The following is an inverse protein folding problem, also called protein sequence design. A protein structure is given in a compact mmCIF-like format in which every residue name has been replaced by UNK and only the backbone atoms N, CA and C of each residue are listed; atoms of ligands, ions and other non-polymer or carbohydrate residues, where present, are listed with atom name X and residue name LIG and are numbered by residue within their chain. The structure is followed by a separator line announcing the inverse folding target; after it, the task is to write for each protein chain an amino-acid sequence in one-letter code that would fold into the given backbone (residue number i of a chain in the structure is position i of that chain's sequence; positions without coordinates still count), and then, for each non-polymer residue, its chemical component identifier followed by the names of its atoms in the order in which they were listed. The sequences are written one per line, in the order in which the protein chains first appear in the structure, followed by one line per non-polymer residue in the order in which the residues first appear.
data_IF_528370187324
#
_entry.id   IF_528370187324
#
_cell.length_a   1.000
_cell.length_b   1.000
_cell.length_c   1.000
_cell.angle_alpha   90.00
_cell.angle_beta   90.00
_cell.angle_gamma   90.00
#
_symmetry.space_group_name_H-M   'P 1'
#
loop_
_entity.id
_entity.type
_entity.pdbx_description
1 polymer ?
#
# COMPACT_ATOMS: atom_id res chain seq x y z
N UNK A 1 -32.61 -7.48 31.99
CA UNK A 1 -32.52 -8.15 31.26
C UNK A 1 -31.94 -7.18 30.20
N UNK A 2 -30.68 -7.15 29.90
CA UNK A 2 -29.52 -5.93 28.72
C UNK A 2 -28.76 -7.08 28.20
N UNK A 3 -29.25 -7.43 26.96
CA UNK A 3 -29.18 -8.24 25.69
C UNK A 3 -27.96 -7.45 24.70
N UNK A 4 -26.75 -6.97 25.72
CA UNK A 4 -25.53 -6.32 25.16
C UNK A 4 -25.01 -7.09 24.32
N UNK A 5 -25.08 -7.63 23.42
CA UNK A 5 -24.14 -8.24 22.58
C UNK A 5 -22.89 -7.66 22.15
N UNK A 6 -21.67 -7.42 22.58
CA UNK A 6 -20.60 -7.09 22.18
C UNK A 6 -19.63 -7.87 21.35
N UNK A 7 -20.80 -8.35 20.33
CA UNK A 7 -20.39 -9.31 19.12
C UNK A 7 -19.83 -8.25 17.91
N UNK A 8 -18.57 -8.75 17.99
CA UNK A 8 -17.61 -7.24 17.02
C UNK A 8 -18.37 -7.66 15.38
N UNK A 9 -18.30 -6.21 15.06
CA UNK A 9 -18.90 -6.01 13.74
C UNK A 9 -18.17 -7.32 12.70
N UNK A 10 -19.05 -8.23 12.38
CA UNK A 10 -18.14 -9.15 11.44
C UNK A 10 -17.95 -8.51 9.74
N UNK A 11 -17.83 -7.17 9.93
CA UNK A 11 -17.09 -6.81 8.90
C UNK A 11 -15.87 -7.26 8.24
N UNK A 12 -16.58 -7.80 6.96
CA UNK A 12 -15.73 -8.84 6.09
C UNK A 12 -14.15 -7.60 6.39
N UNK A 13 -13.22 -8.58 6.07
CA UNK A 13 -12.16 -7.57 6.00
C UNK A 13 -11.88 -6.92 4.59
N UNK A 14 -11.18 -5.41 4.44
CA UNK A 14 -11.33 -4.91 3.42
C UNK A 14 -10.03 -5.66 2.54
N UNK A 15 -10.27 -5.87 1.52
CA UNK A 15 -8.99 -6.46 0.60
C UNK A 15 -8.39 -5.72 -0.26
N UNK A 16 -7.34 -6.59 0.12
CA UNK A 16 -5.65 -5.48 -0.57
C UNK A 16 -5.93 -4.97 -1.75
N UNK A 17 -5.95 -3.93 -2.50
CA UNK A 17 -6.10 -3.82 -3.79
C UNK A 17 -4.63 -3.94 -4.38
N UNK A 18 -3.74 -4.22 -4.09
CA UNK A 18 -2.51 -4.17 -4.87
C UNK A 18 -1.79 -5.83 -4.94
N UNK A 19 -1.87 -5.54 -6.20
CA UNK A 19 -0.94 -7.00 -6.88
C UNK A 19 0.46 -6.51 -7.02
N UNK A 20 1.44 -7.58 -6.90
CA UNK A 20 2.85 -7.29 -6.78
C UNK A 20 3.55 -8.11 -7.56
N UNK A 21 4.24 -7.51 -8.52
CA UNK A 21 5.38 -8.11 -9.23
C UNK A 21 6.76 -7.96 -9.10
N UNK A 22 7.10 -8.93 -8.33
CA UNK A 22 8.94 -8.86 -7.77
C UNK A 22 9.59 -9.98 -8.53
N UNK A 23 9.29 -9.78 -10.34
CA UNK A 23 10.38 -10.77 -10.73
C UNK A 23 11.45 -10.12 -10.82
N UNK A 24 11.62 -8.99 -11.30
CA UNK A 24 13.00 -7.80 -10.89
C UNK A 24 12.93 -7.23 -9.67
N UNK A 25 13.54 -7.30 -8.50
CA UNK A 25 13.58 -6.89 -7.29
C UNK A 25 14.51 -5.64 -7.45
N UNK A 26 14.64 -5.37 -8.26
CA UNK A 26 15.05 -3.65 -8.44
C UNK A 26 14.52 -2.58 -8.81
N UNK A 27 13.22 -3.34 -9.34
CA UNK A 27 11.99 -2.28 -9.90
C UNK A 27 10.57 -2.83 -9.52
N UNK A 28 10.31 -3.64 -8.40
CA UNK A 28 8.87 -4.33 -8.13
C UNK A 28 7.84 -3.34 -9.19
N UNK A 29 6.79 -3.92 -9.86
CA UNK A 29 5.59 -3.18 -10.22
C UNK A 29 4.47 -3.51 -9.22
N UNK A 30 3.71 -2.23 -8.54
CA UNK A 30 2.80 -2.45 -8.01
C UNK A 30 1.49 -1.95 -8.90
N UNK A 31 0.47 -2.66 -8.70
CA UNK A 31 -0.69 -2.92 -9.63
C UNK A 31 -2.26 -2.62 -9.02
N UNK A 32 -2.82 -1.50 -9.01
CA UNK A 32 -4.37 -1.60 -8.58
C UNK A 32 -5.21 -2.53 -9.02
N UNK A 33 -5.18 -3.38 -8.37
CA UNK A 33 -6.71 -4.17 -9.16
C UNK A 33 -8.00 -3.47 -8.36
N UNK A 34 -8.16 -2.64 -7.92
CA UNK A 34 -9.48 -2.42 -7.29
C UNK A 34 -10.06 -0.80 -8.02
N UNK A 35 -10.86 -0.54 -7.26
CA UNK A 35 -11.63 0.70 -7.74
C UNK A 35 -10.40 2.11 -7.80
N UNK A 36 -10.49 3.25 -7.96
CA UNK A 36 -9.84 3.95 -8.29
C UNK A 36 -9.24 4.68 -6.65
N UNK A 37 -7.69 4.74 -6.71
CA UNK A 37 -7.72 5.17 -5.21
C UNK A 37 -6.97 6.53 -5.07
N UNK A 38 -6.83 7.07 -4.19
CA UNK A 38 -6.73 8.65 -4.21
C UNK A 38 -5.29 8.91 -3.10
N UNK A 39 -4.75 9.83 -3.09
CA UNK A 39 -3.57 10.07 -2.17
C UNK A 39 -2.74 8.71 -2.50
N UNK A 40 -2.40 7.99 -3.38
CA UNK A 40 -1.85 6.76 -3.28
C UNK A 40 0.22 7.83 -2.95
N UNK A 41 0.64 6.82 -1.76
CA UNK A 41 2.36 7.53 -1.74
C UNK A 41 2.80 6.35 -1.14
N UNK A 42 3.88 6.15 -2.25
CA UNK A 42 5.14 4.86 -1.45
C UNK A 42 6.25 5.61 -1.22
N UNK A 43 6.88 4.62 0.27
CA UNK A 43 7.77 5.24 0.95
C UNK A 43 8.25 4.08 1.26
N UNK A 44 9.95 4.27 1.19
CA UNK A 44 10.74 3.08 1.72
C UNK A 44 11.08 3.74 3.23
N UNK A 45 10.97 2.74 4.25
CA UNK A 45 11.35 3.32 5.79
C UNK A 45 11.96 2.01 6.74
N UNK A 46 13.17 1.46 6.47
CA UNK A 46 13.94 1.47 7.60
C UNK A 46 15.56 1.66 7.24
N UNK A 47 16.08 2.26 7.48
CA UNK A 47 17.35 2.01 7.08
C UNK A 47 18.38 3.67 7.78
N UNK A 48 19.62 4.26 7.66
CA UNK A 48 20.44 5.18 8.06
C UNK A 48 20.03 6.24 6.74
N UNK A 49 19.25 6.15 6.20
CA UNK A 49 18.96 7.31 4.94
C UNK A 49 18.00 7.46 5.03
N UNK A 50 17.12 9.09 4.49
CA UNK A 50 15.93 9.75 4.43
C UNK A 50 15.19 8.96 3.54
N UNK A 51 14.73 8.72 4.13
CA UNK A 51 13.02 7.94 3.76
C UNK A 51 12.46 8.89 2.40
N UNK A 52 12.79 7.82 1.27
CA UNK A 52 12.37 8.21 -0.29
C UNK A 52 10.60 7.90 0.16
N UNK A 53 10.06 9.30 0.13
CA UNK A 53 8.60 9.41 -0.44
C UNK A 53 8.51 9.57 -1.52
N UNK A 54 7.48 8.90 -3.00
CA UNK A 54 6.97 9.23 -3.78
C UNK A 54 5.41 9.68 -3.89
N UNK A 55 4.62 10.21 -4.09
CA UNK A 55 3.72 10.59 -4.67
C UNK A 55 2.88 10.72 -5.91
N UNK A 56 2.18 9.64 -5.88
CA UNK A 56 1.33 9.48 -7.14
C UNK A 56 0.33 9.90 -7.40
N UNK A 57 -0.45 10.20 -5.96
CA UNK A 57 -1.78 11.12 -5.62
C UNK A 57 -3.25 10.27 -6.22
N UNK A 58 -3.58 10.35 -7.78
CA UNK A 58 -4.72 9.40 -7.95
C UNK A 58 -3.98 8.25 -8.84
N UNK A 59 -4.63 7.11 -8.41
CA UNK A 59 -4.23 5.92 -9.35
C UNK A 59 -5.77 5.01 -9.74
N UNK A 60 -6.05 4.56 -10.95
CA UNK A 60 -6.24 3.97 -11.91
C UNK A 60 -6.65 2.58 -11.61
N UNK A 61 -7.60 1.72 -11.47
CA UNK A 61 -7.49 0.42 -11.82
C UNK A 61 -6.89 0.12 -13.11
N UNK A 62 -6.07 -1.02 -12.74
CA UNK A 62 -5.32 -1.79 -13.51
C UNK A 62 -4.12 -0.69 -13.62
N UNK A 63 -3.75 0.30 -13.07
CA UNK A 63 -2.49 0.86 -12.93
C UNK A 63 -1.56 0.92 -12.19
N UNK A 64 -0.22 1.19 -12.98
CA UNK A 64 0.43 0.45 -12.53
C UNK A 64 1.92 1.59 -12.10
N UNK A 65 2.83 1.17 -11.00
CA UNK A 65 3.45 1.90 -10.16
C UNK A 65 4.91 1.08 -10.04
N UNK A 66 5.65 1.53 -11.08
CA UNK A 66 7.00 1.39 -10.89
C UNK A 66 7.73 1.51 -9.95
N UNK A 67 8.57 0.79 -8.77
CA UNK A 67 9.16 1.24 -7.98
C UNK A 67 10.86 1.25 -8.15
N UNK A 68 11.55 1.77 -8.26
CA UNK A 68 12.96 2.22 -8.05
C UNK A 68 13.77 2.28 -7.08
N UNK A 69 14.25 0.71 -6.79
CA UNK A 69 15.39 0.47 -5.75
C UNK A 69 16.61 0.40 -5.77
N UNK A 70 17.11 1.26 -6.75
CA UNK A 70 18.91 0.96 -7.44
C UNK A 70 19.68 1.46 -6.15
N UNK A 71 19.25 2.40 -5.39
CA UNK A 71 20.03 3.56 -4.40
C UNK A 71 19.75 2.80 -2.76
N UNK A 72 18.94 1.90 -2.91
CA UNK A 72 18.79 0.89 -1.16
C UNK A 72 18.95 -0.47 -1.37
N UNK A 73 19.57 -0.56 0.19
CA UNK A 73 19.96 -1.93 0.20
C UNK A 73 18.69 -2.91 0.18
N UNK A 74 18.60 -3.93 -0.73
CA UNK A 74 16.97 -4.72 -1.38
C UNK A 74 17.58 -5.94 -0.25
N UNK A 75 17.87 -6.42 0.92
CA UNK A 75 18.19 -7.63 1.27
C UNK A 75 17.13 -6.97 3.11
N UNK A 76 17.16 -5.94 3.23
CA UNK A 76 16.05 -5.36 4.55
C UNK A 76 15.16 -4.47 3.93
N UNK A 77 14.70 -3.82 2.61
CA UNK A 77 14.19 -2.87 2.37
C UNK A 77 12.56 -3.51 2.90
N UNK A 78 11.83 -2.70 3.30
CA UNK A 78 10.29 -2.27 3.53
C UNK A 78 9.66 -1.59 2.64
N UNK A 79 8.37 -2.00 1.56
CA UNK A 79 7.88 -1.14 0.95
C UNK A 79 6.76 -0.37 2.00
N UNK A 80 5.87 0.86 2.06
CA UNK A 80 5.08 0.87 2.66
C UNK A 80 4.31 1.58 1.60
N UNK A 81 2.71 1.21 1.21
CA UNK A 81 1.98 1.77 0.36
C UNK A 81 0.96 2.74 1.22
N UNK A 82 0.63 3.75 0.76
CA UNK A 82 -0.88 4.32 2.21
C UNK A 82 -1.68 4.66 0.96
N UNK A 83 -2.82 4.92 1.27
CA UNK A 83 -3.89 5.40 0.13
C UNK A 83 -5.28 5.38 1.00
N UNK A 84 -6.28 6.43 0.27
CA UNK A 84 -7.26 6.78 0.78
C UNK A 84 -8.02 5.91 -0.59
N UNK A 85 -9.15 5.66 -0.02
CA UNK A 85 -10.57 5.23 -0.84
C UNK A 85 -11.98 6.51 -0.92
N UNK A 86 -12.22 6.73 -2.04
CA UNK A 86 -13.48 7.33 -2.45
C UNK A 86 -14.62 7.29 -1.36
N UNK A 87 -14.89 8.16 -0.38
CA UNK A 87 -15.96 8.53 0.33
C UNK A 87 -15.83 7.71 1.85
N UNK A 88 -14.68 7.16 2.34
CA UNK A 88 -14.73 6.90 4.13
C UNK A 88 -13.88 7.82 4.43
N UNK A 89 -13.02 8.78 3.71
CA UNK A 89 -12.26 9.29 4.79
C UNK A 89 -11.04 8.61 5.57
N UNK A 90 -10.92 6.72 5.40
CA UNK A 90 -9.97 6.43 5.82
C UNK A 90 -8.30 6.32 5.12
N UNK A 91 -7.60 6.43 5.70
CA UNK A 91 -5.88 6.00 5.43
C UNK A 91 -5.93 4.73 5.29
N UNK A 92 -5.60 3.73 4.53
CA UNK A 92 -4.96 2.40 4.14
C UNK A 92 -3.76 2.45 4.42
N UNK A 93 -2.95 1.84 5.00
CA UNK A 93 -1.97 1.59 5.00
C UNK A 93 -1.06 -0.35 5.06
N UNK A 94 -0.29 -0.19 3.48
CA UNK A 94 -0.07 -2.01 3.65
C UNK A 94 1.64 -1.65 3.97
N UNK A 95 2.70 -2.63 4.21
CA UNK A 95 4.06 -2.63 4.29
C UNK A 95 4.30 -4.21 3.71
N UNK A 96 5.01 -4.53 2.87
CA UNK A 96 6.16 -5.62 2.26
C UNK A 96 7.23 -5.46 2.45
N UNK A 97 8.13 -6.57 2.57
CA UNK A 97 8.89 -6.76 1.69
C UNK A 97 9.16 -7.05 0.42
N UNK A 98 10.06 -6.94 -0.42
CA UNK A 98 10.59 -6.87 -1.78
C UNK A 98 11.58 -8.38 -2.04
#
# INVERSE_FOLDING_TARGET
MLDGSDAPPTASPYPLPWLVDRRDRSHPVLTNGARPLDFVRVFTGEGVGPARTRLWGRVRAGEQLEICLCDVDRDDVVLTIAWFRPGDGLEYVWRFVV
#
